data_IF_373906609537
#
_entry.id   IF_373906609537
#
_cell.length_a   1.000
_cell.length_b   1.000
_cell.length_c   1.000
_cell.angle_alpha   90.00
_cell.angle_beta   90.00
_cell.angle_gamma   90.00
#
_symmetry.space_group_name_H-M   'P 1'
#
loop_
_entity.id
_entity.type
_entity.pdbx_description
1 polymer ?
#
# COMPACT_ATOMS: atom_id res chain seq x y z
N UNK A 1 -3.05 22.42 -19.12
CA UNK A 1 -0.87 21.76 -19.40
C UNK A 1 -1.41 20.49 -20.36
N UNK A 2 -0.78 20.60 -21.35
CA UNK A 2 -0.70 19.48 -22.07
C UNK A 2 -0.02 18.02 -21.54
N UNK A 3 -0.50 17.08 -22.10
CA UNK A 3 -0.22 15.16 -21.19
C UNK A 3 1.18 15.56 -21.55
N UNK A 4 2.43 15.13 -20.97
CA UNK A 4 3.77 14.75 -21.47
C UNK A 4 3.59 13.53 -22.32
N UNK A 5 4.18 12.94 -23.40
CA UNK A 5 3.51 11.99 -23.79
C UNK A 5 5.36 11.22 -23.56
N UNK A 6 5.42 9.98 -23.13
CA UNK A 6 6.78 9.31 -22.63
C UNK A 6 6.87 8.26 -23.85
N UNK A 7 7.46 7.72 -24.50
CA UNK A 7 8.18 6.72 -25.05
C UNK A 7 8.14 5.46 -23.79
N UNK A 8 7.72 4.52 -24.07
CA UNK A 8 7.66 3.14 -23.52
C UNK A 8 9.31 2.71 -22.97
N UNK A 9 10.37 3.50 -23.60
CA UNK A 9 11.89 3.12 -22.98
C UNK A 9 12.19 4.52 -22.07
N UNK A 10 11.92 5.42 -22.23
CA UNK A 10 11.57 6.37 -21.07
C UNK A 10 10.76 6.06 -20.01
N UNK A 11 9.39 5.57 -20.17
CA UNK A 11 8.50 5.24 -18.87
C UNK A 11 9.25 4.07 -18.26
N UNK A 12 10.04 3.21 -18.77
CA UNK A 12 10.71 2.12 -18.29
C UNK A 12 12.00 2.65 -17.46
N UNK A 13 12.88 3.71 -17.97
CA UNK A 13 13.82 4.19 -17.35
C UNK A 13 13.37 4.87 -15.71
N UNK A 14 12.15 5.80 -16.29
CA UNK A 14 11.49 6.27 -14.96
C UNK A 14 10.94 5.48 -13.68
N UNK A 15 10.40 4.31 -14.13
CA UNK A 15 9.91 3.63 -13.10
C UNK A 15 11.33 2.33 -12.36
N UNK A 16 11.80 2.69 -12.94
CA UNK A 16 13.25 2.16 -12.10
C UNK A 16 13.62 2.80 -11.55
N UNK A 17 13.84 3.97 -11.24
CA UNK A 17 14.75 5.16 -10.84
C UNK A 17 14.79 4.69 -9.32
N UNK A 18 15.86 5.00 -8.24
CA UNK A 18 16.09 4.50 -7.41
C UNK A 18 15.17 5.91 -6.57
N UNK A 19 15.20 6.52 -6.97
CA UNK A 19 13.95 7.70 -6.67
C UNK A 19 12.71 7.53 -6.09
N UNK A 20 12.53 6.57 -7.28
CA UNK A 20 10.63 6.22 -7.45
C UNK A 20 10.64 4.97 -6.58
N UNK A 21 11.38 3.94 -6.01
CA UNK A 21 11.72 3.47 -4.76
C UNK A 21 11.68 3.50 -3.68
N UNK A 22 12.18 4.62 -3.35
CA UNK A 22 12.28 5.42 -2.07
C UNK A 22 10.80 6.07 -1.59
N UNK A 23 10.64 6.89 -2.61
CA UNK A 23 9.23 7.06 -2.40
C UNK A 23 8.06 6.28 -2.52
N UNK A 24 7.83 5.53 -3.03
CA UNK A 24 6.84 4.36 -2.87
C UNK A 24 7.04 3.60 -1.43
N UNK A 25 8.52 3.00 -0.76
CA UNK A 25 8.37 2.76 0.59
C UNK A 25 7.90 3.80 1.49
N UNK A 26 8.39 4.84 1.50
CA UNK A 26 8.19 6.04 2.19
C UNK A 26 6.73 6.19 2.14
N UNK A 27 5.44 6.22 1.24
CA UNK A 27 4.43 6.20 1.08
C UNK A 27 3.52 4.60 1.97
N UNK A 28 4.08 3.81 1.33
CA UNK A 28 3.83 2.44 2.13
C UNK A 28 3.82 2.25 3.68
N UNK A 29 5.22 3.26 4.02
CA UNK A 29 5.18 2.91 5.51
C UNK A 29 4.52 4.36 6.65
N UNK A 30 3.86 5.13 5.82
CA UNK A 30 2.99 5.92 6.41
C UNK A 30 1.44 4.79 6.54
N UNK A 31 1.37 4.55 5.03
CA UNK A 31 0.01 3.84 5.08
C UNK A 31 0.10 2.79 6.15
N UNK A 32 1.12 2.37 6.85
CA UNK A 32 1.76 1.11 7.37
C UNK A 32 1.47 1.61 8.97
N UNK A 33 1.78 2.79 9.39
CA UNK A 33 1.95 3.28 10.44
C UNK A 33 0.25 3.39 10.67
N UNK A 34 -0.47 4.34 9.89
CA UNK A 34 -2.03 4.40 9.93
C UNK A 34 -2.88 3.65 10.34
N UNK A 35 -2.41 2.27 9.26
CA UNK A 35 -3.26 1.06 9.25
C UNK A 35 -2.59 0.42 10.59
N UNK A 36 -1.70 0.14 11.46
CA UNK A 36 -1.01 0.15 12.57
C UNK A 36 -2.38 0.50 13.75
N UNK A 37 -2.25 2.06 13.72
CA UNK A 37 -2.94 2.67 14.57
C UNK A 37 -4.63 2.30 14.65
N UNK A 38 -5.05 2.12 13.69
CA UNK A 38 -6.39 1.97 12.88
C UNK A 38 -6.50 0.59 13.98
N UNK A 39 -5.70 -0.43 13.39
CA UNK A 39 -5.94 -1.80 14.48
C UNK A 39 -5.91 -1.83 15.57
N UNK A 40 -4.57 -1.31 16.16
CA UNK A 40 -4.80 -0.98 17.72
C UNK A 40 -6.12 -0.43 18.21
N UNK A 41 -6.64 0.85 17.47
CA UNK A 41 -8.12 1.18 17.85
C UNK A 41 -9.14 0.08 17.91
N UNK A 42 -8.74 -0.32 16.53
CA UNK A 42 -10.09 -1.78 16.75
C UNK A 42 -9.70 -2.50 18.02
N UNK A 43 -8.49 -2.74 18.59
CA UNK A 43 -8.04 -4.22 19.41
C UNK A 43 -7.60 -4.91 18.89
N UNK A 44 -7.02 -5.11 17.73
CA UNK A 44 -6.92 -6.40 17.23
C UNK A 44 -4.99 -6.42 16.94
N UNK A 45 -4.60 -7.36 17.33
CA UNK A 45 -3.21 -7.72 16.91
C UNK A 45 -2.48 -7.84 16.13
N UNK A 46 -3.03 -7.50 14.80
CA UNK A 46 -2.73 -8.11 13.15
C UNK A 46 -1.23 -7.46 13.05
N UNK A 47 -0.33 -8.28 12.86
CA UNK A 47 0.70 -8.14 12.42
C UNK A 47 0.79 -7.20 11.09
N UNK A 48 1.42 -6.01 10.57
CA UNK A 48 1.31 -5.15 9.70
C UNK A 48 2.65 -5.18 9.01
N UNK A 49 3.32 -5.30 7.88
CA UNK A 49 4.07 -5.73 6.75
C UNK A 49 4.49 -4.79 5.82
N UNK A 50 5.17 -4.18 5.30
CA UNK A 50 5.92 -3.81 4.17
C UNK A 50 6.33 -4.33 3.53
N UNK A 51 6.07 -4.79 2.36
CA UNK A 51 6.41 -5.32 1.02
C UNK A 51 6.98 -4.95 -0.23
N UNK A 52 8.06 -4.79 -0.42
CA UNK A 52 8.73 -4.31 -1.58
C UNK A 52 9.43 -5.44 -2.72
N UNK A 53 8.64 -5.05 -4.27
CA UNK A 53 9.24 -6.00 -5.45
C UNK A 53 9.46 -5.00 -6.46
N UNK A 54 9.15 -5.23 -7.71
CA UNK A 54 9.35 -5.35 -9.09
C UNK A 54 8.43 -6.01 -9.69
N UNK A 55 7.75 -5.27 -10.44
CA UNK A 55 6.61 -6.37 -11.53
C UNK A 55 7.17 -6.31 -12.83
N UNK A 56 6.51 -7.33 -13.14
CA UNK A 56 6.76 -7.22 -15.19
C UNK A 56 7.14 -6.15 -15.86
N UNK A 57 8.31 -5.87 -16.36
CA UNK A 57 8.78 -4.76 -17.21
C UNK A 57 8.92 -3.47 -16.51
N UNK A 58 9.79 -4.45 -14.84
CA UNK A 58 10.53 -3.36 -14.31
C UNK A 58 9.73 -2.11 -13.27
N UNK A 59 8.29 -2.51 -13.31
CA UNK A 59 7.73 -1.24 -12.14
C UNK A 59 7.71 -1.47 -10.92
N UNK A 60 8.60 -0.54 -10.31
CA UNK A 60 8.58 -1.57 -8.82
C UNK A 60 7.24 -0.73 -8.30
N UNK A 61 7.22 -1.59 -6.85
CA UNK A 61 5.92 -1.49 -5.96
C UNK A 61 6.13 -1.52 -4.45
N UNK A 62 5.44 -0.77 -3.61
CA UNK A 62 5.49 -1.08 -2.62
C UNK A 62 4.39 -1.18 -1.92
N UNK A 63 3.97 -2.44 -0.90
CA UNK A 63 2.32 -3.03 -0.89
C UNK A 63 2.87 -2.83 0.62
N UNK A 64 1.43 -2.29 1.29
CA UNK A 64 1.30 -2.80 2.85
C UNK A 64 0.46 -3.94 3.03
N UNK A 65 0.44 -4.94 3.59
CA UNK A 65 0.10 -5.82 3.83
C UNK A 65 -0.64 -6.26 5.29
N UNK A 66 -1.59 -7.21 5.72
CA UNK A 66 -1.76 -7.25 7.33
C UNK A 66 -2.37 -8.86 7.15
N UNK A 67 -2.20 -9.78 8.47
CA UNK A 67 -3.26 -10.72 8.74
C UNK A 67 -4.29 -11.11 9.61
N UNK A 68 -5.05 -9.99 9.49
CA UNK A 68 -6.68 -9.93 9.69
C UNK A 68 -7.33 -9.47 8.65
N UNK A 69 -7.87 -10.72 7.61
CA UNK A 69 -8.32 -10.57 6.31
C UNK A 69 -10.25 -9.86 7.19
N UNK A 70 -10.01 -11.18 8.17
CA UNK A 70 -11.80 -10.95 8.47
C UNK A 70 -12.23 -9.17 9.21
N UNK A 71 -11.26 -8.73 10.01
CA UNK A 71 -11.59 -7.49 10.69
C UNK A 71 -11.42 -6.25 9.36
N UNK A 72 -10.66 -6.36 8.29
CA UNK A 72 -10.85 -5.58 6.95
C UNK A 72 -12.01 -5.58 6.23
N UNK A 73 -12.32 -7.11 5.69
CA UNK A 73 -13.68 -7.30 5.16
C UNK A 73 -14.79 -7.41 5.26
N UNK A 74 -14.97 -8.30 6.97
CA UNK A 74 -16.07 -8.64 7.57
C UNK A 74 -16.53 -9.90 7.01
N UNK A 75 -17.13 -10.48 8.03
CA UNK A 75 -17.79 -12.12 7.87
C UNK A 75 -19.22 -11.79 8.52
N UNK A 76 -19.98 -12.47 8.26
CA UNK A 76 -21.53 -12.89 9.23
C UNK A 76 -21.69 -12.81 10.45
N UNK A 77 -20.50 -13.15 11.41
CA UNK A 77 -20.19 -12.80 12.50
C UNK A 77 -19.06 -11.95 12.73
N UNK A 78 -18.15 -10.99 12.22
CA UNK A 78 -17.23 -10.28 12.35
C UNK A 78 -17.79 -9.28 11.64
N UNK A 79 -17.95 -8.15 12.53
CA UNK A 79 -18.09 -6.44 11.69
C UNK A 79 -16.52 -6.02 11.09
N UNK A 80 -16.36 -5.79 9.88
CA UNK A 80 -15.47 -4.84 9.83
C UNK A 80 -14.68 -4.15 10.23
N UNK A 81 -13.67 -3.42 10.58
CA UNK A 81 -12.86 -1.95 10.91
C UNK A 81 -12.05 -1.24 10.10
N UNK A 82 -12.27 -2.11 9.13
CA UNK A 82 -11.22 -1.73 7.64
C UNK A 82 -9.77 -1.06 7.87
N UNK A 83 -9.06 -1.69 8.39
CA UNK A 83 -8.25 -0.65 9.20
C UNK A 83 -6.91 0.14 8.29
N UNK A 84 -7.22 -0.88 6.66
CA UNK A 84 -6.33 -0.60 5.92
C UNK A 84 -6.92 0.24 4.55
N UNK A 85 -7.73 0.00 4.42
CA UNK A 85 -9.03 0.55 3.29
C UNK A 85 -9.57 2.12 4.31
N UNK A 86 -9.49 1.96 5.71
CA UNK A 86 -9.54 3.34 6.17
C UNK A 86 -7.78 4.61 6.11
N UNK A 87 -6.88 3.77 6.51
CA UNK A 87 -5.35 3.99 6.23
C UNK A 87 -5.26 5.12 5.06
N UNK A 88 -5.65 4.07 3.37
CA UNK A 88 -5.66 4.94 2.30
C UNK A 88 -7.20 5.56 2.41
N UNK A 89 -7.74 5.97 2.97
CA UNK A 89 -9.10 6.78 2.40
C UNK A 89 -10.08 6.20 1.29
N UNK A 90 -10.11 4.74 1.05
CA UNK A 90 -10.92 4.21 0.56
C UNK A 90 -12.00 4.33 0.84
N UNK A 91 -13.08 5.17 0.12
CA UNK A 91 -14.70 4.71 0.34
C UNK A 91 -14.72 3.22 0.61
#
# INVERSE_FOLDING_TARGET
MKPVQLSDREWRRIVALPSVRKRLRFVANQIATRTRANLSSAGSAATVTVEEGIRPKGRAYARVVHDDPFGEYGTEDVPRHRALGRAVGSK
#
